data_IF_288467568415
#
_entry.id   IF_288467568415
#
_cell.length_a   1.000
_cell.length_b   1.000
_cell.length_c   1.000
_cell.angle_alpha   90.00
_cell.angle_beta   90.00
_cell.angle_gamma   90.00
#
_symmetry.space_group_name_H-M   'P 1'
#
loop_
_entity.id
_entity.type
_entity.pdbx_description
1 polymer ?
#
# COMPACT_ATOMS: atom_id res chain seq x y z
N UNK A 1 11.98 -12.52 -15.68
CA UNK A 1 11.78 -11.04 -16.29
C UNK A 1 11.33 -10.45 -15.66
N UNK A 2 9.73 -10.29 -15.92
CA UNK A 2 8.50 -9.33 -15.54
C UNK A 2 8.84 -9.20 -13.87
N UNK A 3 8.84 -9.80 -13.09
CA UNK A 3 9.33 -9.41 -11.59
C UNK A 3 10.26 -8.55 -11.84
N UNK A 4 12.07 -8.65 -12.32
CA UNK A 4 12.43 -7.90 -12.47
C UNK A 4 12.33 -6.54 -13.02
N UNK A 5 11.90 -6.73 -13.72
CA UNK A 5 11.38 -5.22 -14.61
C UNK A 5 10.00 -4.48 -14.03
N UNK A 6 9.45 -5.24 -13.23
CA UNK A 6 8.57 -4.52 -11.94
C UNK A 6 9.48 -3.41 -10.48
N UNK A 7 10.24 -4.44 -10.17
CA UNK A 7 10.91 -4.24 -8.86
C UNK A 7 12.08 -2.87 -9.41
N UNK A 8 12.39 -2.77 -10.90
CA UNK A 8 13.21 -2.13 -11.21
C UNK A 8 12.97 -0.56 -11.85
N UNK A 9 11.50 -0.72 -12.29
CA UNK A 9 10.93 0.36 -12.57
C UNK A 9 10.71 1.16 -11.37
N UNK A 10 9.52 0.49 -10.03
CA UNK A 10 9.71 0.95 -8.82
C UNK A 10 10.39 1.67 -8.28
N UNK A 11 11.55 0.46 -7.89
CA UNK A 11 12.93 1.14 -7.36
C UNK A 11 13.45 2.76 -8.30
N UNK A 12 13.32 2.60 -9.79
CA UNK A 12 13.87 4.07 -10.94
C UNK A 12 12.62 4.93 -9.47
N UNK A 13 11.71 4.92 -9.76
CA UNK A 13 10.40 5.65 -9.26
C UNK A 13 10.61 6.02 -8.05
N UNK A 14 11.22 5.68 -7.04
CA UNK A 14 11.58 5.78 -5.32
C UNK A 14 12.85 6.41 -5.74
N UNK A 15 13.85 6.15 -6.58
CA UNK A 15 15.31 6.81 -6.59
C UNK A 15 14.99 8.16 -6.89
N UNK A 16 14.05 8.33 -7.56
CA UNK A 16 13.90 9.54 -8.69
C UNK A 16 13.08 10.59 -7.61
N UNK A 17 11.88 10.04 -6.90
CA UNK A 17 10.76 10.98 -6.16
C UNK A 17 11.70 11.04 -5.00
N UNK A 18 12.63 10.24 -4.45
CA UNK A 18 13.95 10.14 -3.64
C UNK A 18 14.60 11.56 -3.22
N UNK A 19 15.20 11.53 -4.11
CA UNK A 19 16.37 12.82 -5.03
C UNK A 19 15.31 14.24 -5.39
N UNK A 20 14.20 14.09 -5.83
CA UNK A 20 13.64 15.18 -6.11
C UNK A 20 13.04 15.80 -4.48
N UNK A 21 12.63 15.16 -3.35
CA UNK A 21 12.33 15.02 -2.28
C UNK A 21 13.18 15.62 -0.98
N UNK A 22 14.30 15.19 -1.12
CA UNK A 22 15.47 15.36 0.26
C UNK A 22 16.88 15.87 -0.38
N UNK A 23 16.75 15.95 -1.78
CA UNK A 23 18.21 16.79 -2.23
C UNK A 23 17.62 18.23 -2.72
N UNK A 24 16.56 18.30 -3.26
CA UNK A 24 16.18 19.43 -4.19
C UNK A 24 15.19 19.96 -3.24
N UNK A 25 14.86 19.15 -2.02
CA UNK A 25 13.58 20.08 -1.18
C UNK A 25 12.66 20.38 -1.52
N UNK A 26 11.91 19.61 -3.00
CA UNK A 26 10.74 20.09 -3.61
C UNK A 26 9.99 19.47 -2.60
N UNK A 27 8.74 19.59 -2.56
CA UNK A 27 7.46 19.51 -1.27
C UNK A 27 7.14 18.18 -1.85
N UNK A 28 6.89 17.06 -0.97
CA UNK A 28 6.46 15.31 -1.00
C UNK A 28 5.18 15.27 -2.11
N UNK A 29 4.31 15.91 -2.02
CA UNK A 29 2.82 16.16 -2.45
C UNK A 29 3.28 16.17 -4.39
N UNK A 30 3.87 17.27 -4.56
CA UNK A 30 3.99 17.87 -5.68
C UNK A 30 4.35 17.04 -6.46
N UNK A 31 5.86 15.63 -5.87
CA UNK A 31 7.12 15.48 -6.68
C UNK A 31 5.85 14.04 -6.55
N UNK A 32 4.92 13.45 -5.57
CA UNK A 32 4.59 11.73 -5.75
C UNK A 32 3.22 12.60 -6.70
N UNK A 33 2.61 13.28 -6.73
CA UNK A 33 1.66 13.93 -7.83
C UNK A 33 2.20 13.66 -9.43
N UNK A 34 3.07 14.60 -9.17
CA UNK A 34 3.68 14.39 -10.83
C UNK A 34 4.20 13.32 -11.22
N UNK A 35 4.95 12.33 -10.41
CA UNK A 35 5.24 10.77 -10.58
C UNK A 35 3.50 10.22 -10.99
N UNK A 36 3.09 9.99 -10.34
CA UNK A 36 1.49 9.62 -10.31
C UNK A 36 1.02 9.35 -12.23
N UNK A 37 0.74 10.86 -12.26
CA UNK A 37 0.50 11.39 -14.10
C UNK A 37 1.72 10.68 -14.71
N UNK A 38 2.99 11.30 -14.43
CA UNK A 38 3.62 10.17 -15.40
C UNK A 38 3.62 8.71 -15.50
N UNK A 39 3.70 8.63 -14.41
CA UNK A 39 2.95 6.61 -14.43
C UNK A 39 2.42 6.22 -15.33
N UNK A 40 0.75 7.02 -15.01
CA UNK A 40 -0.27 6.76 -15.67
C UNK A 40 0.00 7.07 -17.15
N UNK A 41 0.28 8.25 -17.80
CA UNK A 41 0.47 8.54 -19.18
C UNK A 41 1.55 7.75 -19.88
N UNK A 42 2.63 7.26 -18.89
CA UNK A 42 3.64 6.15 -19.70
C UNK A 42 2.62 4.68 -20.18
N UNK A 43 2.17 4.54 -19.39
CA UNK A 43 1.01 3.17 -19.32
C UNK A 43 0.20 2.97 -20.34
N UNK A 44 -0.53 4.86 -20.71
CA UNK A 44 -1.57 5.12 -22.06
C UNK A 44 -0.99 5.19 -23.04
N UNK A 45 0.68 5.22 -23.05
CA UNK A 45 1.45 5.23 -24.22
C UNK A 45 1.47 4.22 -24.76
N UNK A 46 2.14 3.07 -24.06
CA UNK A 46 2.26 1.88 -24.01
C UNK A 46 1.08 0.89 -25.09
N UNK A 47 -0.39 1.07 -24.47
CA UNK A 47 -1.02 0.73 -24.85
C UNK A 47 -2.62 0.81 -23.83
N UNK A 48 -3.78 1.60 -24.60
CA UNK A 48 -5.09 1.96 -24.15
C UNK A 48 -5.61 1.27 -24.40
N UNK A 49 -5.29 -0.36 -24.66
CA UNK A 49 -6.10 -1.29 -24.53
C UNK A 49 -5.84 -2.46 -23.03
N UNK A 50 -6.73 -3.03 -23.01
CA UNK A 50 -6.41 -4.26 -21.90
C UNK A 50 -5.82 -5.17 -22.67
N UNK A 51 -4.26 -5.36 -21.79
CA UNK A 51 -3.40 -6.38 -22.44
C UNK A 51 -4.15 -8.08 -21.13
N UNK A 52 -4.11 -8.89 -21.55
CA UNK A 52 -4.44 -9.92 -21.21
C UNK A 52 -3.37 -10.90 -21.17
N UNK A 53 -2.70 -11.74 -19.69
CA UNK A 53 -1.28 -11.91 -20.17
C UNK A 53 -1.87 -13.79 -20.32
N UNK A 54 -1.29 -14.12 -21.32
CA UNK A 54 -1.57 -15.34 -21.83
C UNK A 54 -0.15 -16.41 -21.90
N UNK A 55 1.21 -15.89 -20.83
CA UNK A 55 1.65 -16.83 -20.07
C UNK A 55 1.46 -18.10 -19.41
N UNK A 56 1.89 -19.40 -19.82
CA UNK A 56 1.41 -20.63 -19.28
C UNK A 56 2.04 -20.88 -17.74
N UNK A 57 3.41 -20.02 -17.45
CA UNK A 57 3.91 -19.73 -16.12
C UNK A 57 3.71 -19.26 -15.59
N UNK A 58 3.54 -18.50 -15.91
CA UNK A 58 2.57 -16.74 -14.83
C UNK A 58 1.51 -17.14 -14.65
N UNK A 59 0.45 -17.76 -15.55
CA UNK A 59 -1.05 -17.97 -15.01
C UNK A 59 -1.06 -19.37 -14.74
N UNK A 60 0.20 -20.33 -14.26
CA UNK A 60 0.30 -21.21 -13.14
C UNK A 60 0.07 -20.90 -11.74
N UNK A 61 1.37 -19.74 -11.47
CA UNK A 61 2.01 -19.32 -10.34
C UNK A 61 0.39 -17.98 -9.96
N UNK A 62 -0.36 -17.54 -10.97
CA UNK A 62 -1.50 -16.73 -10.34
C UNK A 62 -3.17 -17.83 -10.14
N UNK A 63 -2.54 -18.88 -10.54
CA UNK A 63 -3.64 -20.05 -10.22
C UNK A 63 -3.48 -20.75 -8.83
N UNK A 64 -2.01 -20.68 -8.87
CA UNK A 64 -1.85 -21.26 -7.63
C UNK A 64 -2.42 -21.01 -5.94
N UNK A 65 -3.38 -22.32 -5.58
CA UNK A 65 -4.05 -22.25 -4.62
C UNK A 65 -3.35 -22.95 -2.90
N UNK A 66 -3.32 -22.60 -1.92
CA UNK A 66 -3.51 -23.68 -1.13
C UNK A 66 -4.75 -23.70 -0.19
N UNK A 67 -4.70 -24.71 -0.66
CA UNK A 67 -5.97 -25.01 -0.15
C UNK A 67 -6.18 -25.29 1.65
N UNK A 68 -7.19 -25.10 2.27
CA UNK A 68 -7.20 -25.32 3.76
C UNK A 68 -8.25 -26.21 4.19
N UNK A 69 -8.16 -26.70 5.21
CA UNK A 69 -9.18 -28.17 5.54
C UNK A 69 -10.22 -27.16 5.67
N UNK A 70 -10.57 -25.61 5.74
CA UNK A 70 -11.69 -25.18 6.39
C UNK A 70 -12.59 -25.13 4.69
N UNK A 71 -13.80 -25.03 4.97
CA UNK A 71 -14.47 -24.25 3.86
C UNK A 71 -16.18 -24.33 4.05
N UNK A 72 -16.66 -24.08 2.98
CA UNK A 72 -18.05 -23.87 3.25
C UNK A 72 -18.63 -24.34 1.91
N UNK A 73 -19.82 -25.76 2.54
CA UNK A 73 -20.58 -25.94 1.50
C UNK A 73 -21.39 -24.83 0.60
N UNK A 74 -21.64 -25.85 -0.47
CA UNK A 74 -22.50 -24.95 -1.72
C UNK A 74 -23.84 -25.19 -1.27
N UNK A 75 -25.61 -24.52 -1.86
CA UNK A 75 -26.17 -24.47 -1.83
C UNK A 75 -26.79 -26.05 -2.72
N UNK A 76 -25.39 -26.27 -3.61
CA UNK A 76 -25.41 -28.20 -3.91
C UNK A 76 -25.50 -29.28 -2.93
N UNK A 77 -24.89 -29.05 -1.80
CA UNK A 77 -24.52 -30.14 -0.73
C UNK A 77 -22.60 -30.36 -1.35
N UNK A 78 -21.95 -29.99 -2.10
CA UNK A 78 -20.43 -29.49 -2.63
C UNK A 78 -19.41 -28.82 -1.68
N UNK A 79 -18.81 -29.75 -0.87
CA UNK A 79 -18.13 -28.44 -0.22
C UNK A 79 -16.64 -27.93 -1.05
N UNK A 80 -16.81 -26.79 -0.75
CA UNK A 80 -15.67 -25.76 -1.38
C UNK A 80 -14.99 -25.98 0.03
N UNK A 81 -13.54 -25.91 -0.63
CA UNK A 81 -12.18 -25.58 0.54
C UNK A 81 -11.64 -24.28 0.08
N UNK A 82 -11.73 -23.21 1.13
CA UNK A 82 -11.35 -22.14 1.51
C UNK A 82 -9.57 -22.48 1.05
N UNK A 83 -9.42 -21.36 0.15
CA UNK A 83 -7.93 -21.34 -0.47
C UNK A 83 -7.43 -19.82 0.01
N UNK A 84 -5.97 -19.40 0.12
CA UNK A 84 -5.12 -18.60 -0.19
C UNK A 84 -4.19 -18.18 -1.20
N UNK A 85 -4.09 -17.30 -1.97
CA UNK A 85 -3.68 -17.33 -3.31
C UNK A 85 -2.25 -16.52 -2.77
N UNK A 86 -1.24 -17.32 -3.31
CA UNK A 86 0.17 -16.95 -2.99
C UNK A 86 0.58 -15.88 -2.34
N UNK A 87 0.03 -14.48 -3.62
CA UNK A 87 0.02 -13.32 -3.30
C UNK A 87 -0.85 -13.02 -2.02
N UNK A 88 -1.26 -13.25 -1.37
CA UNK A 88 -1.51 -12.61 0.13
C UNK A 88 -0.54 -13.49 1.12
N UNK A 89 0.04 -14.29 0.82
CA UNK A 89 1.56 -15.39 1.57
C UNK A 89 2.67 -14.00 1.50
N UNK A 90 2.86 -14.04 -0.11
CA UNK A 90 3.75 -13.05 0.08
C UNK A 90 4.07 -11.68 0.59
N UNK A 91 2.39 -11.04 0.30
CA UNK A 91 1.78 -9.90 1.28
C UNK A 91 2.06 -10.04 2.78
N UNK A 92 1.48 -10.70 3.39
CA UNK A 92 2.13 -11.00 4.87
C UNK A 92 3.30 -11.23 5.21
N UNK A 93 4.22 -11.82 4.34
CA UNK A 93 5.93 -12.02 4.36
C UNK A 93 6.48 -10.89 4.24
N UNK A 94 6.48 -10.06 3.64
CA UNK A 94 6.89 -8.54 3.37
C UNK A 94 6.07 -7.41 4.37
N UNK A 95 5.10 -7.74 4.75
CA UNK A 95 4.47 -6.47 6.09
C UNK A 95 5.10 -7.19 7.50
N UNK A 96 5.41 -8.44 7.73
CA UNK A 96 6.11 -8.89 8.77
C UNK A 96 7.55 -8.54 8.30
N UNK A 97 8.38 -9.12 7.63
CA UNK A 97 9.94 -7.62 7.53
C UNK A 97 10.00 -6.77 7.54
N UNK A 98 9.17 -5.88 6.97
CA UNK A 98 8.96 -4.23 7.32
C UNK A 98 8.56 -3.53 8.47
N UNK A 99 7.68 -4.83 9.73
CA UNK A 99 7.31 -4.53 10.76
C UNK A 99 8.92 -5.26 11.24
N UNK A 100 9.64 -6.27 11.42
CA UNK A 100 10.77 -6.19 11.91
C UNK A 100 11.69 -5.24 12.02
N UNK A 101 11.77 -4.89 10.20
CA UNK A 101 12.98 -3.68 9.92
C UNK A 101 12.52 -2.11 10.56
N UNK A 102 11.73 -2.00 10.81
CA UNK A 102 11.03 -0.30 11.61
C UNK A 102 11.41 -0.72 13.03
N UNK A 103 10.85 -1.57 13.55
CA UNK A 103 11.02 -2.23 15.18
C UNK A 103 12.06 -2.38 15.40
N UNK A 104 13.07 -3.24 14.95
CA UNK A 104 14.44 -3.81 15.42
C UNK A 104 15.81 -3.04 14.44
N UNK A 105 15.74 -2.56 13.42
CA UNK A 105 17.10 -1.88 12.97
C UNK A 105 16.93 -0.58 12.80
N UNK A 106 18.14 0.22 13.56
CA UNK A 106 18.28 1.30 13.42
C UNK A 106 17.86 2.48 12.59
N UNK A 107 17.49 2.01 11.59
CA UNK A 107 16.88 2.46 10.42
C UNK A 107 15.19 3.12 10.78
N UNK A 108 14.80 2.17 11.05
CA UNK A 108 13.40 2.32 11.78
C UNK A 108 13.24 3.51 12.54
N UNK A 109 13.93 3.32 13.91
CA UNK A 109 14.44 4.16 14.72
C UNK A 109 14.46 5.99 14.53
N UNK A 110 15.25 6.13 13.43
CA UNK A 110 15.64 7.19 12.94
C UNK A 110 14.44 7.44 11.42
N UNK A 111 13.74 6.71 11.19
CA UNK A 111 12.50 7.24 10.37
C UNK A 111 11.56 7.76 11.79
N UNK A 112 11.14 6.94 12.25
CA UNK A 112 9.71 7.78 13.60
C UNK A 112 11.44 8.98 14.32
N UNK A 113 12.36 8.64 14.97
CA UNK A 113 12.49 9.84 14.97
C UNK A 113 12.89 11.51 14.04
N UNK A 114 12.85 11.11 13.20
CA UNK A 114 12.84 12.08 12.00
C UNK A 114 10.85 12.76 11.62
N UNK A 115 10.27 11.49 11.65
CA UNK A 115 8.77 11.60 11.82
C UNK A 115 8.04 12.59 12.44
N UNK A 116 8.57 12.73 13.50
CA UNK A 116 8.36 12.83 15.21
C UNK A 116 8.35 14.32 14.93
N UNK A 117 9.66 15.02 14.76
CA UNK A 117 10.37 16.22 14.72
C UNK A 117 11.92 16.20 14.28
N UNK A 118 11.53 16.49 12.96
CA UNK A 118 12.62 16.95 11.89
C UNK A 118 13.55 17.57 12.56
N UNK A 119 13.43 18.69 12.97
CA UNK A 119 14.39 19.66 13.48
C UNK A 119 15.29 18.42 14.75
N UNK A 120 14.70 18.35 15.88
CA UNK A 120 15.25 17.80 16.78
C UNK A 120 15.75 16.49 16.37
N UNK A 121 15.53 15.87 15.33
CA UNK A 121 16.28 14.41 14.97
C UNK A 121 18.00 14.91 14.15
N UNK A 122 17.99 16.78 13.79
CA UNK A 122 19.19 17.30 13.25
C UNK A 122 19.45 17.35 14.38
N UNK A 123 18.93 17.77 15.25
CA UNK A 123 19.92 18.91 16.88
C UNK A 123 20.87 17.07 17.18
N UNK A 124 20.30 15.97 16.91
CA UNK A 124 20.78 15.10 17.41
C UNK A 124 21.53 14.22 16.71
N UNK A 125 21.96 15.19 15.64
CA UNK A 125 23.16 14.65 14.45
C UNK A 125 22.68 13.32 13.52
N UNK A 126 20.98 13.07 13.50
CA UNK A 126 20.73 12.29 12.59
C UNK A 126 20.74 12.55 10.96
N UNK A 127 21.20 12.01 10.20
CA UNK A 127 20.92 12.16 8.86
C UNK A 127 20.27 12.31 7.68
N UNK A 128 18.95 13.12 8.33
CA UNK A 128 18.04 13.33 7.80
C UNK A 128 17.75 13.02 6.04
N UNK A 129 18.00 13.61 5.04
CA UNK A 129 18.61 13.71 3.87
C UNK A 129 18.52 12.35 3.65
N UNK A 130 19.80 11.61 4.18
CA UNK A 130 20.42 10.22 3.68
C UNK A 130 18.67 9.05 4.85
N UNK A 131 18.58 9.37 5.45
CA UNK A 131 17.42 8.19 6.10
C UNK A 131 16.12 8.55 5.08
N UNK A 132 15.85 10.03 4.98
CA UNK A 132 14.45 10.26 4.09
C UNK A 132 14.65 9.41 2.47
N UNK A 133 15.89 9.59 2.31
CA UNK A 133 16.12 9.21 0.52
C UNK A 133 16.25 7.46 0.76
N UNK A 134 16.46 6.80 1.70
CA UNK A 134 16.36 5.88 1.74
C UNK A 134 15.09 5.25 1.77
N UNK A 135 14.05 6.03 2.61
CA UNK A 135 12.64 5.37 2.80
C UNK A 135 12.10 5.74 1.58
N UNK A 136 12.25 6.50 0.59
CA UNK A 136 11.58 6.52 -0.26
C UNK A 136 11.90 5.72 -1.28
N UNK A 137 13.66 4.94 -1.66
CA UNK A 137 14.47 4.19 -2.20
C UNK A 137 13.42 2.47 -1.96
N UNK A 138 12.88 2.75 -0.48
CA UNK A 138 11.99 1.23 -0.22
C UNK A 138 10.90 1.54 -1.06
N UNK A 139 10.28 2.47 -0.09
CA UNK A 139 8.88 2.58 -1.02
C UNK A 139 8.60 2.26 -2.25
N UNK A 140 9.56 2.89 -3.15
CA UNK A 140 9.37 2.53 -4.72
C UNK A 140 9.73 0.99 -5.28
N UNK A 141 10.70 0.45 -3.98
CA UNK A 141 10.66 -1.41 -4.40
C UNK A 141 9.36 -1.69 -3.64
N UNK A 142 8.78 -1.56 -2.73
CA UNK A 142 7.73 -2.33 -2.34
C UNK A 142 6.57 -1.49 -3.29
N UNK A 143 6.30 -0.94 -3.82
CA UNK A 143 5.18 -0.35 -4.55
C UNK A 143 5.44 -0.96 -6.01
N UNK A 144 6.91 -1.56 -6.53
CA UNK A 144 7.05 -2.65 -7.46
C UNK A 144 6.71 -3.63 -7.09
N UNK A 145 6.76 -3.84 -6.45
CA UNK A 145 6.23 -5.61 -6.05
C UNK A 145 4.90 -5.82 -5.67
N UNK A 146 4.48 -4.61 -4.72
CA UNK A 146 2.90 -4.51 -4.93
C UNK A 146 2.71 -4.32 -6.29
N UNK A 147 2.65 -3.71 -7.13
CA UNK A 147 2.58 -3.84 -8.69
C UNK A 147 2.45 -5.09 -8.99
N UNK A 148 3.18 -6.10 -8.67
CA UNK A 148 3.46 -7.22 -9.49
C UNK A 148 2.52 -8.24 -8.67
N UNK A 149 2.60 -8.37 -7.62
CA UNK A 149 1.78 -8.94 -7.05
C UNK A 149 0.01 -8.31 -7.38
N UNK A 150 -0.38 -7.69 -7.59
CA UNK A 150 -1.45 -6.81 -8.72
C UNK A 150 -1.85 -7.27 -9.79
N UNK A 151 -0.95 -7.14 -10.24
CA UNK A 151 -1.03 -7.50 -11.85
C UNK A 151 -1.16 -9.39 -11.71
N UNK A 152 -0.36 -10.20 -10.91
CA UNK A 152 -0.54 -11.44 -10.45
C UNK A 152 -2.01 -11.88 -10.44
N UNK A 153 -2.70 -10.91 -9.29
CA UNK A 153 -4.17 -11.18 -8.81
C UNK A 153 -5.16 -10.92 -10.25
N UNK A 154 -5.02 -9.75 -11.24
CA UNK A 154 -5.55 -9.22 -11.89
C UNK A 154 -5.47 -10.09 -13.35
N UNK A 155 -4.26 -10.72 -13.82
CA UNK A 155 -3.90 -11.58 -14.89
C UNK A 155 -4.13 -10.65 -16.37
N UNK A 156 -4.28 -9.37 -16.18
CA UNK A 156 -3.92 -8.16 -17.01
C UNK A 156 -3.51 -7.15 -16.80
N UNK A 157 -3.57 -5.98 -17.56
CA UNK A 157 -2.52 -4.84 -17.44
C UNK A 157 -4.12 -4.10 -18.68
N UNK A 158 -3.84 -2.72 -17.81
CA UNK A 158 -4.50 -1.46 -18.67
C UNK A 158 -4.60 -0.15 -17.90
N UNK A 159 -5.03 0.87 -18.63
CA UNK A 159 -4.30 2.13 -17.95
C UNK A 159 -5.44 2.58 -16.80
N UNK A 160 -6.50 2.40 -16.49
CA UNK A 160 -7.42 2.60 -15.57
C UNK A 160 -7.28 1.65 -14.67
N UNK A 161 -6.81 0.96 -14.62
CA UNK A 161 -6.45 -0.52 -13.61
C UNK A 161 -5.67 0.14 -12.08
N UNK A 162 -5.49 0.03 -11.27
CA UNK A 162 -5.18 0.47 -10.14
C UNK A 162 -5.40 1.84 -9.82
N UNK A 163 -6.56 2.71 -10.58
CA UNK A 163 -7.12 3.88 -10.32
C UNK A 163 -7.69 4.00 -8.58
N UNK A 164 -7.43 4.76 -7.87
CA UNK A 164 -8.04 4.96 -6.45
C UNK A 164 -7.24 4.15 -5.44
N UNK A 165 -6.37 3.53 -5.80
CA UNK A 165 -5.38 2.53 -4.95
C UNK A 165 -4.08 3.11 -3.90
N UNK A 166 -3.99 4.36 -4.64
CA UNK A 166 -3.48 5.14 -3.47
C UNK A 166 -4.11 6.02 -2.38
N UNK A 167 -5.40 6.48 -2.61
CA UNK A 167 -6.52 6.57 -1.73
C UNK A 167 -7.08 5.79 -0.79
N UNK A 168 -7.03 4.35 -1.25
CA UNK A 168 -7.07 3.50 -0.61
C UNK A 168 -6.29 2.79 0.62
N UNK A 169 -4.44 2.89 0.15
CA UNK A 169 -3.77 2.93 0.80
C UNK A 169 -3.89 3.57 1.59
N UNK A 170 -3.69 5.18 1.81
CA UNK A 170 -3.93 6.08 2.87
C UNK A 170 -4.65 5.71 3.35
N UNK A 171 -6.12 5.61 2.94
CA UNK A 171 -7.13 5.02 4.28
C UNK A 171 -7.04 3.81 5.18
N UNK A 172 -6.35 2.75 4.51
CA UNK A 172 -6.13 1.94 5.01
C UNK A 172 -5.11 1.88 6.24
N UNK A 173 -3.97 2.76 6.03
CA UNK A 173 -2.89 3.17 6.87
C UNK A 173 -3.55 3.94 7.97
N UNK A 174 -4.23 4.95 7.74
CA UNK A 174 -5.13 5.93 8.69
C UNK A 174 -5.81 4.86 9.51
N UNK A 175 -6.36 4.27 9.26
CA UNK A 175 -7.15 3.39 9.93
C UNK A 175 -6.96 2.48 10.72
N UNK A 176 -5.49 2.19 10.04
CA UNK A 176 -4.44 1.21 10.75
C UNK A 176 -3.57 1.43 12.31
N UNK A 177 -3.68 3.23 12.03
CA UNK A 177 -3.39 4.15 13.17
C UNK A 177 -1.89 4.86 12.96
N UNK A 178 -1.79 5.09 11.53
CA UNK A 178 -0.60 5.60 11.10
C UNK A 178 -0.58 6.82 10.86
N UNK A 179 -0.17 8.05 11.97
CA UNK A 179 -0.47 9.27 11.66
C UNK A 179 0.00 10.00 10.13
N UNK A 180 -0.51 10.67 9.85
CA UNK A 180 -1.08 11.55 8.40
C UNK A 180 0.77 12.74 8.83
N UNK A 181 1.12 13.20 10.23
CA UNK A 181 1.92 13.89 10.47
C UNK A 181 2.97 13.51 10.37
N UNK A 182 2.96 12.08 10.34
CA UNK A 182 4.44 11.75 10.86
C UNK A 182 4.64 10.53 12.31
N UNK A 183 5.85 9.99 12.30
CA UNK A 183 6.03 9.79 13.91
C UNK A 183 5.52 8.62 14.25
N UNK A 184 4.62 8.22 14.04
CA UNK A 184 3.75 7.47 14.51
C UNK A 184 2.88 6.43 13.54
N UNK A 185 3.39 5.32 13.79
CA UNK A 185 2.52 4.04 12.73
C UNK A 185 3.07 2.67 13.10
N UNK A 186 2.60 1.62 12.50
CA UNK A 186 2.89 0.73 11.98
C UNK A 186 2.57 -0.46 10.96
N UNK A 187 3.65 -0.91 10.58
CA UNK A 187 2.87 -2.01 9.33
C UNK A 187 1.61 -2.96 9.82
N UNK A 188 2.18 -3.56 10.91
CA UNK A 188 0.64 -4.42 11.29
C UNK A 188 -0.55 -3.79 11.39
N UNK A 189 -0.67 -2.38 12.08
CA UNK A 189 -1.74 -2.08 12.11
C UNK A 189 -2.27 -1.35 10.72
N UNK A 190 -1.38 -0.99 9.78
CA UNK A 190 -1.79 -0.37 8.35
C UNK A 190 -2.74 -2.06 7.69
N UNK A 191 -1.88 -2.75 8.15
CA UNK A 191 -2.27 -4.63 7.53
C UNK A 191 -3.90 -5.07 8.37
N UNK A 192 -4.49 -4.77 9.31
CA UNK A 192 -5.68 -4.60 10.05
C UNK A 192 -6.50 -3.20 9.25
N UNK A 193 -5.85 -2.30 9.25
CA UNK A 193 -6.75 -1.24 8.70
C UNK A 193 -7.55 -1.68 6.79
N UNK A 194 -6.20 -2.43 6.05
CA UNK A 194 -6.87 -3.21 4.74
C UNK A 194 -7.89 -4.32 5.23
N UNK A 195 -7.91 -5.45 6.16
CA UNK A 195 -8.66 -6.55 6.54
C UNK A 195 -10.13 -5.58 7.26
N UNK A 196 -9.83 -4.51 7.75
CA UNK A 196 -11.59 -3.71 8.18
C UNK A 196 -12.12 -2.95 7.05
N UNK A 197 -11.18 -2.28 6.21
CA UNK A 197 -11.48 -1.71 5.00
C UNK A 197 -12.13 -3.04 3.38
N UNK A 198 -11.31 -4.25 3.84
CA UNK A 198 -11.69 -5.60 3.08
C UNK A 198 -13.50 -6.15 3.70
N UNK A 199 -13.52 -6.43 5.25
CA UNK A 199 -14.56 -6.64 5.60
C UNK A 199 -15.98 -5.85 5.23
N UNK A 200 -15.88 -4.45 5.36
CA UNK A 200 -17.00 -3.61 4.89
C UNK A 200 -16.94 -3.44 3.58
N UNK A 201 -15.93 -3.28 2.65
CA UNK A 201 -16.42 -3.75 1.41
C UNK A 201 -17.16 -5.07 0.81
N UNK A 202 -16.68 -6.14 1.32
CA UNK A 202 -17.17 -7.48 1.19
C UNK A 202 -18.79 -7.32 1.84
N UNK A 203 -18.99 -6.40 3.09
CA UNK A 203 -20.36 -6.67 3.84
C UNK A 203 -21.20 -5.74 2.87
N UNK A 204 -20.93 -5.01 2.25
CA UNK A 204 -21.82 -3.40 0.94
C UNK A 204 -22.44 -4.60 0.18
N UNK A 205 -20.97 -5.36 -0.61
CA UNK A 205 -20.92 -5.78 -1.75
C UNK A 205 -21.55 -7.12 -1.70
N UNK A 206 -21.83 -7.58 -0.36
CA UNK A 206 -22.25 -8.82 -0.30
C UNK A 206 -24.31 -8.78 -0.16
N UNK A 207 -24.81 -7.33 0.70
CA UNK A 207 -26.21 -6.96 0.79
C UNK A 207 -26.88 -6.76 -0.70
N UNK A 208 -26.04 -6.87 -1.63
CA UNK A 208 -26.52 -6.85 -3.43
C UNK A 208 -27.72 -5.94 -3.87
N UNK A 209 -28.17 -4.78 -2.37
CA UNK A 209 -28.91 -4.12 -2.56
C UNK A 209 -28.57 -2.32 -2.89
N UNK A 210 -27.23 -2.19 -2.79
CA UNK A 210 -26.53 -1.38 -2.91
C UNK A 210 -25.40 -1.23 -3.67
N UNK A 211 -24.84 -0.45 -4.50
CA UNK A 211 -24.19 0.14 -5.72
C UNK A 211 -22.75 0.61 -5.15
N UNK A 212 -21.72 -0.30 -5.85
CA UNK A 212 -20.30 0.16 -5.35
C UNK A 212 -19.99 1.38 -5.15
N UNK A 213 -20.70 2.24 -5.46
CA UNK A 213 -20.39 3.81 -5.19
C UNK A 213 -20.53 4.35 -4.02
N UNK A 214 -21.59 3.33 -2.96
CA UNK A 214 -22.36 3.29 -1.51
C UNK A 214 -21.00 2.85 -0.63
N UNK A 215 -19.62 1.65 -1.20
CA UNK A 215 -18.60 1.86 -0.37
C UNK A 215 -17.65 2.34 -0.59
N UNK A 216 -17.56 3.46 -1.47
CA UNK A 216 -16.46 4.27 -1.87
C UNK A 216 -16.91 5.61 -0.69
N UNK A 217 -18.33 5.90 -0.75
CA UNK A 217 -18.41 7.04 0.36
C UNK A 217 -18.52 6.30 1.80
N UNK A 218 -18.58 5.36 1.83
CA UNK A 218 -18.54 4.82 3.53
C UNK A 218 -17.34 5.02 3.95
N UNK A 219 -16.11 4.27 2.80
CA UNK A 219 -14.61 4.52 3.48
C UNK A 219 -14.29 5.89 3.39
N UNK A 220 -15.37 6.78 2.57
CA UNK A 220 -14.27 8.38 2.76
C UNK A 220 -14.72 8.65 3.92
N UNK A 221 -16.25 8.35 4.44
CA UNK A 221 -16.72 8.93 5.86
C UNK A 221 -15.59 8.44 7.06
N UNK A 222 -15.89 6.66 7.12
CA UNK A 222 -15.09 6.30 7.61
C UNK A 222 -13.08 6.99 7.70
N UNK A 223 -12.89 7.64 6.63
CA UNK A 223 -10.89 7.99 6.32
C UNK A 223 -11.80 9.37 7.07
N UNK A 224 -12.59 9.90 7.16
CA UNK A 224 -12.88 11.30 7.74
C UNK A 224 -12.92 11.46 8.89
N UNK A 225 -13.90 10.53 9.46
CA UNK A 225 -13.74 10.53 11.02
C UNK A 225 -12.38 9.50 11.66
N UNK A 226 -11.56 8.98 10.96
CA UNK A 226 -10.43 8.61 11.49
C UNK A 226 -9.48 9.60 12.12
N UNK A 227 -9.06 10.25 10.89
CA UNK A 227 -8.46 11.78 10.50
C UNK A 227 -8.59 12.81 11.81
N UNK A 228 -10.17 13.03 12.08
CA UNK A 228 -10.57 13.36 12.89
C UNK A 228 -10.62 13.15 14.13
N UNK A 229 -10.99 11.99 15.07
CA UNK A 229 -10.39 11.31 15.86
C UNK A 229 -9.21 11.32 16.09
N UNK A 230 -7.84 11.54 14.90
CA UNK A 230 -6.37 11.04 15.44
C UNK A 230 -5.89 13.14 15.69
N UNK A 231 -6.90 13.70 15.09
CA UNK A 231 -6.75 15.02 14.94
C UNK A 231 -6.73 15.48 16.92
N UNK A 232 -8.07 15.05 17.27
CA UNK A 232 -8.44 15.28 18.49
C UNK A 232 -7.58 14.53 19.60
N UNK A 233 -7.00 13.27 19.68
CA UNK A 233 -6.23 12.97 20.53
C UNK A 233 -4.64 13.51 20.11
N UNK A 234 -4.44 13.59 19.30
CA UNK A 234 -2.82 14.31 19.11
C UNK A 234 -3.15 15.94 19.82
N UNK A 235 -4.18 16.61 19.58
CA UNK A 235 -4.32 17.95 20.24
C UNK A 235 -4.58 17.78 21.95
N UNK A 236 -5.00 16.53 22.30
CA UNK A 236 -5.53 16.70 24.09
C UNK A 236 -4.08 16.21 24.34
N UNK A 237 -3.19 15.40 23.64
CA UNK A 237 -1.82 15.26 24.38
C UNK A 237 -1.04 16.21 23.87
N UNK A 238 -0.69 17.22 23.30
CA UNK A 238 -0.21 18.46 23.57
C UNK A 238 -0.61 19.48 24.67
N UNK A 239 -2.09 19.25 25.34
CA UNK A 239 -2.47 19.80 26.36
C UNK A 239 -2.51 19.56 27.65
N UNK A 240 -1.52 18.39 28.13
CA UNK A 240 -0.77 17.64 29.39
C UNK A 240 -0.12 17.51 29.26
#
# INVERSE_FOLDING_TARGET
MAVLAALLIGLAFGIVQGFLVTYMGIQPFIVTLAGMFFGRGMTAIISTDMISIKNEVFLKWANYRFYMPFGSTNKKGKFIPAYIPPTVVIAIIVVLIIAVLLKYFKFGRKLYAIGGNRQSALMMGLDVKKTMFRAYVLDGFLAGLGGFLFCLNSCAGFVEQAKGLEMDAISSAVIGGTLLSGGVGTPIGSMFGVLIKGTISSLITAQGTLSSWWVRIVLSALLCFFIVLQSVFASLKKKN
#
